data_IF_131873643639
#
_entry.id   IF_131873643639
#
_cell.length_a   1.000
_cell.length_b   1.000
_cell.length_c   1.000
_cell.angle_alpha   90.00
_cell.angle_beta   90.00
_cell.angle_gamma   90.00
#
_symmetry.space_group_name_H-M   'P 1'
#
loop_
_entity.id
_entity.type
_entity.pdbx_description
1 polymer ?
#
# COMPACT_ATOMS: atom_id res chain seq x y z
N UNK A 1 9.04 -2.41 24.75
CA UNK A 1 7.22 -2.58 24.75
C UNK A 1 6.61 -3.35 23.70
N UNK A 2 6.96 -2.99 22.48
CA UNK A 2 6.00 -3.38 21.43
C UNK A 2 6.93 -4.97 20.75
N UNK A 3 8.23 -5.02 20.96
CA UNK A 3 9.10 -5.99 20.34
C UNK A 3 8.47 -6.92 21.66
N UNK A 4 8.36 -6.31 22.78
CA UNK A 4 8.42 -7.87 23.38
C UNK A 4 7.09 -8.35 23.99
N UNK A 5 5.98 -7.67 23.45
CA UNK A 5 4.81 -8.40 23.35
C UNK A 5 4.99 -9.34 22.03
N UNK A 6 4.89 -8.43 20.75
CA UNK A 6 4.78 -9.37 19.62
C UNK A 6 5.83 -10.57 19.33
N UNK A 7 7.07 -10.42 19.98
CA UNK A 7 8.06 -12.03 20.68
C UNK A 7 7.25 -13.09 21.48
N UNK A 8 6.12 -12.18 22.15
CA UNK A 8 5.70 -13.27 23.25
C UNK A 8 4.25 -14.11 22.66
N UNK A 9 4.26 -13.41 21.80
CA UNK A 9 2.62 -13.99 21.31
C UNK A 9 2.56 -14.30 19.95
N UNK A 10 3.50 -14.30 18.93
CA UNK A 10 3.22 -15.02 17.54
C UNK A 10 5.07 -15.66 17.30
N UNK A 11 5.08 -16.85 18.25
CA UNK A 11 6.65 -17.65 18.69
C UNK A 11 6.41 -18.40 17.40
N UNK A 12 5.37 -18.59 16.32
CA UNK A 12 5.40 -19.18 15.27
C UNK A 12 5.93 -18.22 13.91
N UNK A 13 6.54 -17.08 13.81
CA UNK A 13 6.45 -16.10 13.06
C UNK A 13 8.02 -15.78 13.07
N UNK A 14 8.14 -15.43 12.01
CA UNK A 14 9.87 -14.74 11.35
C UNK A 14 9.34 -13.25 12.04
N UNK A 15 9.91 -12.31 13.26
CA UNK A 15 9.72 -11.06 13.19
C UNK A 15 10.73 -10.55 13.08
N UNK A 16 10.48 -9.75 11.92
CA UNK A 16 12.11 -8.75 12.56
C UNK A 16 11.76 -6.98 12.19
N UNK A 17 12.58 -6.15 13.17
CA UNK A 17 12.48 -4.54 13.06
C UNK A 17 13.38 -4.20 12.78
N UNK A 18 13.03 -2.95 12.08
CA UNK A 18 13.97 -1.78 11.41
C UNK A 18 13.93 -0.60 11.72
N UNK A 19 14.45 0.63 11.62
CA UNK A 19 14.14 1.53 11.84
C UNK A 19 14.51 2.19 11.10
N UNK A 20 13.54 3.60 10.84
CA UNK A 20 13.21 4.56 9.14
C UNK A 20 13.75 5.65 9.83
N UNK A 21 15.03 6.03 10.12
CA UNK A 21 15.53 6.91 10.50
C UNK A 21 15.41 8.22 10.45
N UNK A 22 14.62 8.63 9.28
CA UNK A 22 14.79 10.14 9.15
C UNK A 22 12.90 9.53 8.15
N UNK A 23 12.11 10.74 8.50
CA UNK A 23 10.27 9.96 7.88
C UNK A 23 10.34 10.75 6.66
N UNK A 24 10.61 10.11 5.69
CA UNK A 24 10.68 10.11 4.09
C UNK A 24 9.54 9.84 3.39
N UNK A 25 8.66 9.73 4.23
CA UNK A 25 7.77 8.98 3.16
C UNK A 25 7.13 7.46 3.55
N UNK A 26 6.24 7.11 2.89
CA UNK A 26 5.58 5.25 2.92
C UNK A 26 6.55 4.38 2.58
N UNK A 27 7.25 5.10 1.28
CA UNK A 27 7.74 4.22 0.54
C UNK A 27 9.20 4.29 1.06
N UNK A 28 9.27 4.72 1.71
CA UNK A 28 10.93 4.85 2.24
C UNK A 28 10.83 3.88 3.50
N UNK A 29 9.75 3.89 4.17
CA UNK A 29 9.67 2.41 5.03
C UNK A 29 9.16 1.58 4.63
N UNK A 30 8.37 0.89 3.56
CA UNK A 30 8.07 -0.20 2.95
C UNK A 30 9.82 -0.39 2.46
N UNK A 31 10.64 0.46 1.81
CA UNK A 31 12.26 0.15 1.71
C UNK A 31 13.18 -0.07 3.02
N UNK A 32 12.95 0.35 4.15
CA UNK A 32 13.51 -0.76 4.80
C UNK A 32 13.41 -2.23 5.34
N UNK A 33 12.15 -2.49 4.53
CA UNK A 33 12.28 -4.22 4.35
C UNK A 33 12.92 -5.21 3.31
N UNK A 34 13.76 -4.34 2.32
CA UNK A 34 13.83 -4.33 1.28
C UNK A 34 14.96 -6.16 1.65
N UNK A 35 16.30 -6.03 2.98
CA UNK A 35 16.52 -7.17 2.91
C UNK A 35 16.34 -8.27 3.62
N UNK A 36 14.59 -7.99 4.44
CA UNK A 36 13.91 -9.05 4.54
C UNK A 36 13.17 -9.80 3.65
N UNK A 37 12.58 -9.62 2.20
CA UNK A 37 12.05 -9.73 1.66
C UNK A 37 12.94 -10.92 0.14
N UNK A 38 12.37 -12.28 0.17
CA UNK A 38 13.02 -12.61 -1.08
C UNK A 38 12.95 -12.74 -2.38
N UNK A 39 13.33 -12.89 -3.48
CA UNK A 39 12.73 -12.49 -4.98
C UNK A 39 11.41 -13.04 -5.39
N UNK A 40 11.51 -14.17 -4.43
CA UNK A 40 9.89 -14.46 -5.48
C UNK A 40 8.73 -14.09 -4.19
N UNK A 41 9.08 -13.59 -3.39
CA UNK A 41 7.77 -13.01 -1.85
C UNK A 41 7.15 -12.48 -2.47
N UNK A 42 5.91 -12.21 -1.77
CA UNK A 42 4.92 -10.97 -1.93
C UNK A 42 4.88 -10.16 -0.69
N UNK A 43 4.43 -9.41 -1.06
CA UNK A 43 4.03 -7.96 -0.08
C UNK A 43 3.05 -7.98 0.51
N UNK A 44 3.00 -8.29 1.98
CA UNK A 44 1.53 -7.38 2.50
C UNK A 44 2.30 -6.06 2.88
N UNK A 45 1.81 -4.97 2.68
CA UNK A 45 2.33 -3.27 3.16
C UNK A 45 0.77 -3.19 4.31
N UNK A 46 1.10 -2.89 5.25
CA UNK A 46 -0.01 -2.40 6.64
C UNK A 46 0.30 -1.21 7.34
N UNK A 47 -0.38 0.07 6.93
CA UNK A 47 0.07 1.30 8.27
C UNK A 47 -0.72 0.66 9.56
N UNK A 48 0.28 1.07 10.37
CA UNK A 48 -0.36 0.60 11.43
C UNK A 48 -1.25 1.27 12.22
N UNK A 49 -1.77 1.93 11.86
CA UNK A 49 -3.01 3.31 12.29
C UNK A 49 -4.25 2.38 11.43
N UNK A 50 -4.35 1.97 10.19
CA UNK A 50 -5.54 1.66 9.76
C UNK A 50 -6.88 0.66 10.15
N UNK A 51 -7.51 0.13 10.59
CA UNK A 51 -8.63 -0.40 11.10
C UNK A 51 -10.11 -0.87 10.14
N UNK A 52 -9.85 -2.15 10.02
CA UNK A 52 -10.63 -2.79 9.52
C UNK A 52 -11.79 -3.83 9.71
N UNK A 53 -12.98 -3.33 9.62
CA UNK A 53 -14.00 -3.84 10.22
C UNK A 53 -14.52 -5.69 9.71
N UNK A 54 -14.02 -6.02 8.54
CA UNK A 54 -13.82 -6.92 8.15
C UNK A 54 -12.42 -7.26 7.55
N UNK A 55 -11.77 -8.71 7.11
CA UNK A 55 -10.66 -8.96 6.91
C UNK A 55 -10.55 -8.34 5.43
N UNK A 56 -10.01 -7.44 4.77
CA UNK A 56 -10.25 -6.80 3.43
C UNK A 56 -9.09 -7.88 2.61
N UNK A 57 -8.62 -8.96 2.96
CA UNK A 57 -7.76 -9.86 2.34
C UNK A 57 -8.63 -11.11 1.55
N UNK A 58 -9.92 -11.51 2.41
CA UNK A 58 -10.75 -12.65 2.52
C UNK A 58 -11.23 -13.27 0.59
N UNK A 59 -11.39 -11.99 -0.06
CA UNK A 59 -11.77 -12.14 -1.04
C UNK A 59 -10.55 -12.14 -1.74
N UNK A 60 -9.24 -11.88 -1.57
CA UNK A 60 -8.14 -11.91 -2.31
C UNK A 60 -7.74 -13.25 -2.97
N UNK A 61 -7.13 -13.80 -4.36
CA UNK A 61 -6.89 -14.95 -4.47
C UNK A 61 -4.89 -14.44 -4.45
N UNK A 62 -4.62 -14.50 -2.94
CA UNK A 62 -3.11 -14.03 -3.03
C UNK A 62 -2.16 -15.64 -3.64
N UNK A 63 -2.19 -16.36 -3.50
CA UNK A 63 -2.05 -17.98 -4.42
C UNK A 63 -1.68 -17.15 -6.37
N UNK A 64 -2.51 -16.32 -7.09
CA UNK A 64 -2.73 -15.97 -8.48
C UNK A 64 -1.96 -15.20 -8.16
N UNK A 65 -1.65 -14.18 -7.44
CA UNK A 65 -0.81 -13.00 -7.44
C UNK A 65 0.33 -13.27 -7.60
N UNK A 66 1.42 -12.66 -9.03
CA UNK A 66 2.64 -13.44 -9.21
C UNK A 66 3.05 -12.31 -9.15
N UNK A 67 2.78 -10.93 -9.94
CA UNK A 67 3.70 -9.56 -10.41
C UNK A 67 2.64 -8.13 -10.32
N UNK A 68 3.29 -7.60 -9.64
CA UNK A 68 2.45 -6.15 -9.80
C UNK A 68 1.84 -5.53 -8.61
N UNK A 69 0.97 -4.52 -8.43
CA UNK A 69 0.46 -3.90 -7.25
C UNK A 69 -1.05 -4.50 -7.14
N UNK A 70 -1.26 -4.48 -5.64
CA UNK A 70 -2.65 -4.28 -5.27
C UNK A 70 -3.14 -3.49 -4.73
N UNK A 71 -3.90 -2.09 -5.01
CA UNK A 71 -4.44 -1.10 -3.87
C UNK A 71 -5.85 -2.07 -3.31
N UNK A 72 -5.86 -1.48 -2.38
CA UNK A 72 -6.99 -1.77 -1.50
C UNK A 72 -8.10 -0.60 -1.42
N UNK A 73 -9.54 -0.01 -2.26
CA UNK A 73 -10.28 0.83 -1.85
C UNK A 73 -11.56 0.92 -1.61
N UNK A 74 -11.93 2.18 -0.50
CA UNK A 74 -13.49 2.14 -0.27
C UNK A 74 -13.70 3.54 -0.42
N UNK A 75 -15.08 3.86 -0.56
CA UNK A 75 -15.75 5.23 -0.98
C UNK A 75 -15.98 6.21 0.34
N UNK A 76 -15.52 7.13 0.12
CA UNK A 76 -15.22 8.29 1.27
C UNK A 76 -15.96 9.55 1.18
N UNK A 77 -16.60 10.37 2.22
CA UNK A 77 -17.14 11.55 1.54
C UNK A 77 -16.37 13.05 1.84
N UNK A 78 -14.97 12.74 2.10
CA UNK A 78 -13.88 13.48 2.28
C UNK A 78 -12.28 13.26 1.80
N UNK A 79 -12.78 13.01 0.04
CA UNK A 79 -11.51 12.20 -0.66
C UNK A 79 -10.24 13.02 -0.37
N UNK A 80 -10.66 14.55 -0.83
CA UNK A 80 -9.49 15.26 -0.92
C UNK A 80 -8.36 15.68 0.37
N UNK A 81 -8.58 14.39 1.27
CA UNK A 81 -7.78 13.69 2.58
C UNK A 81 -6.75 12.85 2.30
N UNK A 82 -7.26 11.64 1.48
CA UNK A 82 -6.88 10.66 0.70
C UNK A 82 -5.73 10.98 -0.75
N UNK A 83 -4.92 9.70 -0.78
CA UNK A 83 -4.84 9.16 -2.18
C UNK A 83 -6.09 8.58 -2.97
N UNK A 84 -6.26 9.25 -4.11
CA UNK A 84 -8.00 8.98 -4.65
C UNK A 84 -7.25 8.71 -6.06
N UNK A 85 -7.97 7.30 -6.05
CA UNK A 85 -7.93 6.23 -7.26
C UNK A 85 -8.71 6.42 -8.30
N UNK A 86 -8.83 6.98 -9.68
CA UNK A 86 -9.33 7.45 -10.63
C UNK A 86 -9.43 5.43 -11.37
N UNK A 87 -10.62 5.06 -11.75
CA UNK A 87 -10.93 3.64 -12.46
C UNK A 87 -11.75 4.32 -13.75
N UNK A 88 -11.69 3.02 -14.47
CA UNK A 88 -12.43 3.27 -15.70
C UNK A 88 -13.72 1.95 -15.23
N UNK A 89 -14.49 2.13 -16.11
CA UNK A 89 -16.07 1.36 -16.02
C UNK A 89 -15.91 -0.19 -15.77
N UNK A 90 -14.93 -0.71 -15.91
CA UNK A 90 -14.30 -1.94 -15.86
C UNK A 90 -13.02 -2.31 -14.67
N UNK A 91 -13.10 -0.98 -13.97
CA UNK A 91 -12.68 -1.40 -12.77
C UNK A 91 -11.19 -1.12 -12.77
N UNK A 92 -10.47 -0.95 -13.83
CA UNK A 92 -8.71 -1.11 -13.81
C UNK A 92 -8.40 0.86 -13.59
N UNK A 93 -7.70 0.31 -12.67
CA UNK A 93 -7.18 1.73 -12.26
C UNK A 93 -6.43 2.82 -13.27
N UNK A 94 -6.77 3.87 -13.34
CA UNK A 94 -6.06 4.62 -14.54
C UNK A 94 -4.70 5.41 -14.28
N UNK A 95 -5.30 6.04 -12.49
CA UNK A 95 -4.33 7.32 -11.73
C UNK A 95 -4.66 6.98 -10.30
N UNK A 96 -3.73 7.44 -9.42
CA UNK A 96 -3.87 7.96 -7.83
C UNK A 96 -3.23 9.09 -8.09
N UNK A 97 -3.93 9.94 -7.24
CA UNK A 97 -3.29 11.02 -6.93
C UNK A 97 -3.21 11.20 -5.38
N UNK A 98 -2.25 12.13 -4.63
CA UNK A 98 -2.19 11.58 -3.04
C UNK A 98 -2.69 13.45 -3.24
N UNK A 99 -3.81 13.22 -1.86
CA UNK A 99 -4.88 14.41 -1.61
C UNK A 99 -4.82 15.56 -2.47
N UNK A 100 -5.89 14.79 -3.44
CA UNK A 100 -5.80 16.04 -4.34
C UNK A 100 -7.22 16.84 -4.45
N UNK A 101 -6.98 18.68 -4.08
CA UNK A 101 -7.70 19.90 -4.88
C UNK A 101 -9.07 19.66 -5.18
N UNK A 102 -8.80 18.44 -6.18
CA UNK A 102 -10.17 18.36 -7.16
C UNK A 102 -10.12 16.78 -7.31
N UNK A 103 -10.66 15.82 -6.32
CA UNK A 103 -10.80 14.58 -6.79
C UNK A 103 -11.36 13.90 -7.91
N UNK A 104 -11.09 13.07 -8.41
CA UNK A 104 -11.47 12.86 -9.65
C UNK A 104 -12.40 11.24 -9.41
N UNK A 105 -12.68 10.92 -8.19
CA UNK A 105 -13.45 10.22 -7.57
C UNK A 105 -13.53 10.29 -5.89
N UNK A 106 -14.63 9.20 -6.05
CA UNK A 106 -14.59 9.40 -4.29
C UNK A 106 -13.55 7.72 -3.46
N UNK A 107 -13.18 7.28 -4.30
CA UNK A 107 -12.36 5.85 -4.01
C UNK A 107 -11.48 6.40 -2.99
N UNK A 108 -10.86 6.38 -1.91
CA UNK A 108 -10.00 6.73 -1.16
C UNK A 108 -9.12 5.14 -1.20
N UNK A 109 -7.77 4.92 -1.53
CA UNK A 109 -6.80 4.30 -1.43
C UNK A 109 -6.84 3.97 0.45
N UNK A 110 -6.90 2.92 0.81
CA UNK A 110 -6.75 2.48 2.13
C UNK A 110 -5.12 1.71 2.50
N UNK A 111 -4.55 2.12 3.53
CA UNK A 111 -3.60 2.01 3.75
C UNK A 111 -3.25 0.63 4.22
N UNK A 112 -3.33 -0.15 3.17
CA UNK A 112 -3.49 -1.68 2.62
C UNK A 112 -2.95 -1.60 1.72
N UNK A 113 -1.48 -2.22 1.33
CA UNK A 113 -1.01 -2.60 -0.49
C UNK A 113 -0.68 -3.98 -0.50
N UNK A 114 -0.53 -4.77 -1.43
CA UNK A 114 -0.02 -6.17 -2.00
C UNK A 114 0.73 -5.57 -3.47
N UNK A 115 2.26 -5.89 -2.83
CA UNK A 115 3.15 -5.82 -4.06
C UNK A 115 3.95 -6.94 -4.04
N UNK A 116 4.51 -6.87 -6.17
CA UNK A 116 5.75 -8.02 -6.10
C UNK A 116 7.17 -7.17 -5.51
N UNK A 117 8.15 -8.17 -5.46
CA UNK A 117 9.47 -8.06 -4.75
C UNK A 117 10.03 -6.46 -5.89
N UNK A 118 9.28 -6.64 -6.94
CA UNK A 118 9.80 -5.48 -7.90
C UNK A 118 9.54 -4.00 -7.60
N UNK A 119 8.59 -3.55 -6.46
CA UNK A 119 8.19 -2.60 -5.74
C UNK A 119 9.82 -1.88 -5.55
N UNK A 120 10.64 -2.85 -4.77
CA UNK A 120 12.23 -2.00 -4.18
C UNK A 120 12.74 -1.14 -5.24
N UNK A 121 12.73 -1.93 -6.16
CA UNK A 121 14.04 -1.14 -7.53
C UNK A 121 13.10 0.37 -8.15
N UNK A 122 11.58 -0.54 -7.82
CA UNK A 122 10.94 0.84 -8.73
C UNK A 122 11.24 1.77 -7.22
N UNK A 123 10.77 2.07 -5.98
CA UNK A 123 11.24 2.30 -4.50
C UNK A 123 12.63 3.23 -5.07
N UNK A 124 13.66 2.71 -5.54
CA UNK A 124 15.00 3.49 -5.87
C UNK A 124 14.78 4.35 -7.60
N UNK A 125 13.64 4.51 -7.99
CA UNK A 125 13.56 5.20 -9.15
C UNK A 125 12.84 6.89 -8.46
N UNK A 126 11.95 7.02 -7.49
CA UNK A 126 11.21 7.88 -6.82
C UNK A 126 11.66 8.92 -6.89
N UNK A 127 11.14 10.10 -6.98
CA UNK A 127 11.79 11.15 -6.59
C UNK A 127 10.83 11.13 -5.17
N UNK A 128 11.10 12.32 -4.66
CA UNK A 128 10.40 13.30 -3.24
C UNK A 128 9.38 14.10 -4.33
N UNK A 129 8.53 14.15 -3.43
CA UNK A 129 7.29 14.90 -3.48
C UNK A 129 7.83 16.06 -3.40
N UNK A 130 6.74 17.37 -3.01
CA UNK A 130 6.47 18.78 -3.35
C UNK A 130 6.49 18.71 -1.40
N UNK A 131 6.03 17.78 -0.92
CA UNK A 131 5.99 17.25 0.34
C UNK A 131 7.43 16.59 1.11
N UNK A 132 8.50 16.24 0.24
CA UNK A 132 9.82 16.02 0.44
C UNK A 132 9.61 14.35 0.90
N UNK A 133 8.41 14.05 0.18
CA UNK A 133 8.33 12.37 0.88
C UNK A 133 8.18 12.01 -0.40
N UNK A 134 8.42 10.44 -0.31
CA UNK A 134 8.29 9.65 -1.33
C UNK A 134 7.29 8.90 -1.21
N UNK A 135 6.69 9.00 -1.56
CA UNK A 135 4.62 8.58 -1.57
C UNK A 135 4.38 7.13 -2.27
N UNK A 136 3.93 6.56 -1.42
CA UNK A 136 3.06 5.25 -1.90
C UNK A 136 2.33 5.29 -3.41
N UNK A 137 1.55 6.09 -3.13
CA UNK A 137 0.75 6.66 -4.95
C UNK A 137 1.33 6.48 -5.54
N UNK A 138 2.81 7.25 -5.93
CA UNK A 138 3.77 7.53 -6.82
C UNK A 138 4.37 6.27 -7.12
N UNK A 139 4.64 5.08 -6.14
CA UNK A 139 5.22 3.89 -6.30
C UNK A 139 3.74 2.93 -7.07
N UNK A 140 2.68 3.12 -6.53
CA UNK A 140 1.29 2.71 -7.06
C UNK A 140 1.18 3.09 -8.31
N UNK A 141 1.61 4.28 -9.06
CA UNK A 141 1.22 4.90 -10.39
C UNK A 141 2.06 4.27 -11.34
N UNK A 142 3.76 3.65 -10.82
CA UNK A 142 4.75 3.15 -11.26
C UNK A 142 4.10 1.57 -12.36
N UNK A 143 2.98 0.98 -11.03
CA UNK A 143 2.32 -0.13 -11.57
C UNK A 143 1.42 0.04 -12.52
N UNK A 144 0.72 0.98 -11.91
CA UNK A 144 -0.57 1.34 -13.07
C UNK A 144 -0.06 1.74 -14.81
N UNK A 145 1.18 2.64 -14.50
CA UNK A 145 1.76 3.13 -16.08
C UNK A 145 2.23 1.38 -16.79
N UNK A 146 2.58 0.61 -16.16
CA UNK A 146 2.79 -0.72 -16.94
C UNK A 146 2.05 -1.70 -17.05
N UNK A 147 0.31 -1.05 -16.67
CA UNK A 147 -0.82 -2.00 -16.47
C UNK A 147 -0.60 -2.85 -15.74
N UNK A 148 -0.24 -3.06 -14.68
CA UNK A 148 0.15 -3.86 -13.32
C UNK A 148 -0.24 -4.05 -11.79
N UNK A 149 -1.09 -2.74 -11.83
CA UNK A 149 -2.20 -2.35 -10.38
C UNK A 149 -3.40 -2.84 -10.59
N UNK A 150 -3.94 -3.88 -9.80
CA UNK A 150 -5.02 -4.19 -9.23
C UNK A 150 -5.63 -3.27 -8.48
N UNK A 151 -7.00 -3.71 -8.71
CA UNK A 151 -7.58 -2.68 -7.55
C UNK A 151 -8.35 -3.55 -6.35
N UNK A 152 -8.39 -3.55 -5.78
CA UNK A 152 -9.84 -4.31 -4.64
C UNK A 152 -10.57 -3.71 -3.93
N UNK A 153 -12.15 -3.57 -4.00
CA UNK A 153 -12.88 -2.51 -3.32
C UNK A 153 -13.18 -3.00 -2.06
N UNK A 154 -12.61 -2.56 -0.47
CA UNK A 154 -12.92 -3.28 1.10
C UNK A 154 -14.53 -3.29 1.01
N UNK A 155 -15.07 -4.16 1.73
CA UNK A 155 -16.23 -3.80 2.39
C UNK A 155 -16.22 -3.90 3.93
N UNK A 156 -17.39 -3.02 4.60
CA UNK A 156 -17.39 -2.68 5.41
C UNK A 156 -17.13 -1.13 6.45
N UNK A 157 -16.83 -1.18 7.29
CA UNK A 157 -16.34 0.51 7.89
C UNK A 157 -14.25 0.29 7.46
N UNK A 158 -13.97 1.34 7.35
CA UNK A 158 -12.25 1.41 7.66
C UNK A 158 -11.97 2.87 8.58
N UNK A 159 -11.05 2.70 9.18
CA UNK A 159 -10.62 4.12 9.95
C UNK A 159 -8.83 3.96 9.46
N UNK A 160 -8.54 5.54 9.18
CA UNK A 160 -7.49 5.82 9.58
C UNK A 160 -7.21 6.92 10.66
#
# INVERSE_FOLDING_TARGET
>A
MIQEVTLGEFKDLEINFTIQEEPKGISHALYQAKDYVDDNEKIFFVLGDNFFENNPINNFDVENFHEGACIFTTEVNNPEEFGVAEMDNDGKVLSIEEKPTQPKSNSAVVGLYMFDNSAFDKIDTLQPSARGEYEITDLCNIFVSENKCLNLNIKGWWID
#
